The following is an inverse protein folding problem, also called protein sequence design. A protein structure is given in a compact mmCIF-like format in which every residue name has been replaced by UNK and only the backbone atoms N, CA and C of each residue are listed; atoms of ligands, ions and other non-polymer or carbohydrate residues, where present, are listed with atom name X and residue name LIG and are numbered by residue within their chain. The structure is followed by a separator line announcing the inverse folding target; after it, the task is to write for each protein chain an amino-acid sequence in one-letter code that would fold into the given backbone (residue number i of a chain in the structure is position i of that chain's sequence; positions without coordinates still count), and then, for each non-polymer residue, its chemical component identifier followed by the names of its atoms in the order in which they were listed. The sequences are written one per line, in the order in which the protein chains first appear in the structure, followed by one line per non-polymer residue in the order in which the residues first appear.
data_IF_843208855379
#
_entry.id   IF_843208855379
#
_cell.length_a   1.000
_cell.length_b   1.000
_cell.length_c   1.000
_cell.angle_alpha   90.00
_cell.angle_beta   90.00
_cell.angle_gamma   90.00
#
_symmetry.space_group_name_H-M   'P 1'
#
loop_
_entity.id
_entity.type
_entity.pdbx_description
1 polymer ?
#
# COMPACT_ATOMS: atom_id res chain seq x y z
N UNK A 1 2.59 -0.15 -2.32
CA UNK A 1 3.20 1.08 -2.12
C UNK A 1 3.42 1.02 -0.46
N UNK A 2 4.68 1.39 -0.52
CA UNK A 2 4.62 1.29 1.15
C UNK A 2 5.42 3.31 1.65
N UNK A 3 4.78 3.09 3.04
CA UNK A 3 5.22 4.56 3.43
C UNK A 3 5.30 5.14 4.73
N UNK A 4 6.47 5.30 5.56
CA UNK A 4 6.30 5.56 6.63
C UNK A 4 5.52 6.45 7.07
N UNK A 5 4.93 6.51 8.48
CA UNK A 5 4.06 7.07 9.28
C UNK A 5 4.50 8.65 9.88
N UNK A 6 3.73 9.95 9.23
CA UNK A 6 4.28 11.21 9.91
C UNK A 6 3.19 11.76 10.28
N UNK A 7 3.34 11.94 11.51
CA UNK A 7 1.63 12.59 12.20
C UNK A 7 0.57 11.80 11.49
N UNK A 8 0.41 10.85 11.26
CA UNK A 8 -0.62 9.84 11.47
C UNK A 8 -1.01 9.57 9.69
N UNK A 9 -0.30 10.42 8.91
CA UNK A 9 -0.61 10.29 7.54
C UNK A 9 1.01 9.79 6.87
N UNK A 10 0.55 9.53 5.55
CA UNK A 10 1.87 8.85 4.78
C UNK A 10 3.04 10.11 4.57
N UNK A 11 4.06 9.50 3.90
CA UNK A 11 5.28 10.77 4.02
C UNK A 11 4.70 11.68 2.34
N UNK A 12 4.83 12.93 2.84
CA UNK A 12 4.61 13.67 1.65
C UNK A 12 4.83 13.68 0.25
N UNK A 13 6.17 13.48 0.09
CA UNK A 13 6.58 13.08 -1.40
C UNK A 13 5.66 12.21 -1.78
N UNK A 14 5.16 10.78 -1.34
CA UNK A 14 4.63 9.40 -1.84
C UNK A 14 3.41 9.91 -1.92
N UNK A 15 2.50 11.11 -1.14
CA UNK A 15 1.34 11.64 -1.38
C UNK A 15 1.14 12.22 -2.43
N UNK A 16 2.06 13.11 -2.91
CA UNK A 16 2.98 13.98 -4.13
C UNK A 16 2.38 13.14 -4.85
N UNK A 17 3.48 12.18 -4.98
CA UNK A 17 3.99 11.31 -6.35
C UNK A 17 2.52 10.76 -6.80
N UNK A 18 1.59 9.68 -5.65
CA UNK A 18 -0.03 9.05 -6.22
C UNK A 18 -0.73 9.79 -6.94
N UNK A 19 -0.78 11.48 -6.22
CA UNK A 19 -1.79 12.53 -6.72
C UNK A 19 -1.36 12.64 -8.37
N UNK A 20 -0.07 13.07 -8.58
CA UNK A 20 0.28 12.94 -10.23
C UNK A 20 0.17 12.14 -10.92
N UNK A 21 0.68 10.91 -10.36
CA UNK A 21 0.46 9.54 -11.34
C UNK A 21 -1.21 9.18 -11.31
N UNK A 22 -1.94 9.91 -9.86
CA UNK A 22 -3.85 9.03 -10.19
C UNK A 22 -4.18 10.74 -11.57
N UNK A 23 -3.73 11.37 -11.72
CA UNK A 23 -4.16 12.85 -12.72
C UNK A 23 -3.65 12.50 -13.66
N UNK A 24 -2.44 12.44 -13.89
CA UNK A 24 -2.08 11.34 -15.55
C UNK A 24 -2.70 10.38 -16.14
N UNK A 25 -3.11 9.35 -15.38
CA UNK A 25 -3.97 7.97 -15.53
C UNK A 25 -5.86 8.67 -15.62
N UNK A 26 -5.79 9.52 -15.03
CA UNK A 26 -7.36 9.64 -15.42
C UNK A 26 -7.65 10.75 -16.92
N UNK A 27 -6.11 11.33 -16.99
CA UNK A 27 -6.49 12.28 -17.92
C UNK A 27 -5.83 11.43 -19.17
N UNK A 28 -5.40 10.12 -19.19
CA UNK A 28 -5.32 9.53 -20.13
C UNK A 28 -6.30 8.44 -20.74
N UNK A 29 -5.72 6.87 -20.51
CA UNK A 29 -6.55 5.76 -21.12
C UNK A 29 -6.81 5.57 -19.40
N UNK A 30 -7.10 6.00 -18.39
CA UNK A 30 -6.86 4.77 -17.43
C UNK A 30 -5.83 3.95 -16.62
N UNK A 31 -4.41 3.97 -17.10
CA UNK A 31 -3.87 2.66 -17.27
C UNK A 31 -3.63 2.20 -16.22
N UNK A 32 -4.32 2.39 -14.89
CA UNK A 32 -4.21 2.31 -13.63
C UNK A 32 -5.70 1.20 -13.08
N UNK A 33 -6.50 1.59 -14.22
CA UNK A 33 -7.71 0.83 -13.93
C UNK A 33 -6.97 -1.17 -14.40
N UNK A 34 -7.91 -1.75 -13.28
CA UNK A 34 -7.61 -2.91 -12.83
C UNK A 34 -6.23 -3.37 -12.96
N UNK A 35 -5.21 -2.61 -12.36
CA UNK A 35 -3.91 -2.86 -12.04
C UNK A 35 -4.20 -3.50 -10.67
N UNK A 36 -3.68 -4.42 -9.98
CA UNK A 36 -3.48 -5.04 -8.74
C UNK A 36 -2.13 -4.86 -7.99
N UNK A 37 -2.61 -3.94 -6.75
CA UNK A 37 -1.79 -3.39 -5.67
C UNK A 37 -2.26 -2.81 -4.56
N UNK A 38 -1.44 -2.19 -3.22
CA UNK A 38 -2.31 -1.74 -2.03
C UNK A 38 -0.99 -1.05 -1.39
N UNK A 39 -1.56 -0.44 -0.70
CA UNK A 39 -0.66 0.13 0.66
C UNK A 39 -0.29 -0.58 1.64
N UNK A 40 0.80 -0.15 2.43
CA UNK A 40 1.62 -0.80 3.65
C UNK A 40 2.29 0.13 4.19
N UNK A 41 2.01 0.28 5.46
CA UNK A 41 2.39 1.48 6.47
C UNK A 41 3.11 1.14 7.63
N UNK A 42 4.41 1.83 7.74
CA UNK A 42 4.95 1.77 8.19
C UNK A 42 5.06 2.64 9.96
N UNK A 43 5.32 1.92 11.05
CA UNK A 43 5.59 2.93 12.23
C UNK A 43 5.84 2.40 13.28
N UNK A 44 6.44 3.32 14.38
CA UNK A 44 7.04 2.75 15.67
C UNK A 44 5.59 2.24 16.55
N UNK A 45 4.66 3.40 16.62
CA UNK A 45 3.40 2.77 17.79
C UNK A 45 1.57 2.49 16.74
N UNK A 46 1.82 3.85 16.38
CA UNK A 46 0.57 4.17 15.62
C UNK A 46 0.35 5.18 14.43
N UNK A 47 -0.73 5.29 14.01
CA UNK A 47 -1.11 6.28 12.99
C UNK A 47 -1.50 5.36 11.39
N UNK A 48 -0.86 3.89 11.56
CA UNK A 48 -0.66 3.34 10.61
C UNK A 48 -2.15 3.22 9.59
N UNK A 49 -3.68 3.43 10.38
CA UNK A 49 -4.47 2.71 10.22
C UNK A 49 -5.07 4.20 9.20
N UNK A 50 -4.99 5.31 9.39
CA UNK A 50 -5.51 6.68 8.96
C UNK A 50 -4.28 6.64 7.81
N UNK A 51 -2.95 6.09 7.79
CA UNK A 51 -2.19 6.22 6.58
C UNK A 51 -2.71 5.34 5.57
N UNK A 52 -3.09 3.79 5.89
CA UNK A 52 -3.61 3.26 4.97
C UNK A 52 -4.94 3.85 4.03
N UNK A 53 -5.43 4.20 5.05
CA UNK A 53 -7.02 4.49 4.47
C UNK A 53 -6.62 5.57 3.52
N UNK A 54 -5.87 6.64 3.86
CA UNK A 54 -5.70 7.57 3.04
C UNK A 54 -5.01 7.07 1.97
N UNK A 55 -3.96 6.23 1.82
CA UNK A 55 -3.75 5.87 0.69
C UNK A 55 -4.28 5.00 -0.16
N UNK A 56 -5.41 4.09 0.58
CA UNK A 56 -5.96 3.28 -0.26
C UNK A 56 -7.34 3.88 -1.02
N UNK A 57 -7.21 4.94 -0.77
CA UNK A 57 -8.00 6.13 -1.72
C UNK A 57 -7.71 6.06 -2.86
N UNK A 58 -5.89 6.44 -3.22
CA UNK A 58 -5.75 6.93 -4.22
C UNK A 58 -6.23 4.64 -4.95
N UNK A 59 -5.51 4.07 -4.63
CA UNK A 59 -6.28 2.78 -5.05
C UNK A 59 -7.76 2.67 -5.84
N UNK A 60 -8.56 3.15 -4.86
CA UNK A 60 -10.17 2.87 -4.98
C UNK A 60 -10.41 3.92 -6.23
N UNK A 61 -9.98 4.96 -6.43
CA UNK A 61 -10.15 6.18 -7.41
C UNK A 61 -9.44 6.08 -8.38
N UNK A 62 -8.54 5.10 -8.44
CA UNK A 62 -8.34 4.48 -9.86
C UNK A 62 -8.71 3.59 -10.18
N UNK A 63 -9.88 2.68 -9.94
CA UNK A 63 -9.88 1.41 -10.51
C UNK A 63 -8.99 0.22 -10.05
N UNK A 64 -8.18 0.41 -9.20
CA UNK A 64 -7.21 -0.73 -8.69
C UNK A 64 -8.28 -1.54 -8.04
N UNK A 65 -7.22 -2.93 -8.02
CA UNK A 65 -7.98 -3.98 -7.38
C UNK A 65 -6.40 -4.17 -6.09
N UNK A 66 -7.26 -4.15 -4.82
CA UNK A 66 -6.32 -4.27 -3.18
C UNK A 66 -6.86 -5.87 -2.62
N UNK A 67 -5.70 -6.38 -3.36
CA UNK A 67 -6.12 -7.77 -2.43
C UNK A 67 -5.99 -7.65 -0.72
N UNK A 68 -6.70 -8.67 0.19
CA UNK A 68 -6.10 -9.16 1.53
C UNK A 68 -5.19 -9.59 1.71
N UNK A 69 -4.92 -9.47 3.29
CA UNK A 69 -3.90 -10.52 3.74
C UNK A 69 -4.23 -11.10 4.77
N UNK A 70 -3.03 -11.53 5.77
CA UNK A 70 -3.74 -12.14 7.01
C UNK A 70 -4.15 -10.69 8.30
N UNK A 71 -3.92 -9.74 7.88
CA UNK A 71 -4.39 -8.49 8.58
C UNK A 71 -4.21 -7.16 8.03
N UNK A 72 -4.13 -5.81 8.78
CA UNK A 72 -4.33 -4.88 8.06
C UNK A 72 -2.64 -5.07 8.10
N UNK A 73 -2.09 -4.28 6.03
CA UNK A 73 -0.84 -4.22 6.06
C UNK A 73 0.09 -2.94 6.57
N UNK A 74 -0.05 -3.12 8.08
CA UNK A 74 0.62 -2.56 8.94
C UNK A 74 2.24 -3.30 9.23
N UNK A 75 3.14 -3.05 9.33
CA UNK A 75 4.45 -3.26 10.01
C UNK A 75 4.94 -1.93 11.08
N UNK A 76 5.67 -2.71 12.19
CA UNK A 76 6.09 -1.83 13.45
C UNK A 76 7.71 -1.96 13.07
N UNK A 77 8.36 -0.32 13.29
CA UNK A 77 9.77 -0.53 13.38
C UNK A 77 10.52 1.09 13.19
N UNK A 78 11.00 1.48 13.99
CA UNK A 78 11.50 3.32 13.60
C UNK A 78 13.04 3.32 13.23
N UNK A 79 13.57 2.79 13.37
CA UNK A 79 14.89 2.24 12.87
C UNK A 79 15.17 1.63 11.37
N UNK A 80 15.67 2.07 10.64
CA UNK A 80 16.11 1.03 9.24
C UNK A 80 16.75 -0.11 9.92
N UNK A 81 15.94 -1.30 9.12
CA UNK A 81 16.07 -2.82 9.35
C UNK A 81 15.12 -3.34 10.78
N UNK A 82 14.48 -2.45 11.52
CA UNK A 82 13.87 -2.50 12.66
C UNK A 82 12.23 -3.64 11.98
N UNK A 83 12.01 -2.78 11.34
CA UNK A 83 10.65 -3.53 10.39
C UNK A 83 10.82 -4.88 10.37
N UNK A 84 12.25 -5.62 10.12
CA UNK A 84 12.07 -6.75 10.00
C UNK A 84 11.71 -8.17 10.84
N UNK A 85 12.26 -7.20 12.11
CA UNK A 85 11.88 -8.12 13.68
C UNK A 85 10.56 -7.68 14.33
N UNK A 86 9.49 -7.10 13.58
CA UNK A 86 8.32 -7.29 13.73
C UNK A 86 7.38 -8.77 12.06
N UNK A 87 7.70 -9.72 13.34
CA UNK A 87 7.27 -11.42 12.71
C UNK A 87 5.57 -11.21 12.02
N UNK A 88 4.60 -10.49 13.16
CA UNK A 88 3.58 -10.49 12.80
C UNK A 88 2.96 -9.46 11.33
N UNK A 89 4.09 -8.60 11.43
CA UNK A 89 3.65 -7.66 10.46
C UNK A 89 4.27 -8.15 9.28
N UNK A 90 5.45 -8.84 9.18
CA UNK A 90 6.24 -9.56 8.11
C UNK A 90 5.24 -10.72 7.44
N UNK A 91 4.67 -11.25 8.20
CA UNK A 91 4.13 -12.63 8.21
C UNK A 91 2.28 -11.96 7.11
N UNK A 92 2.23 -10.65 7.62
CA UNK A 92 1.00 -10.25 6.56
C UNK A 92 1.77 -9.12 5.71
N UNK A 93 2.81 -8.74 5.55
CA UNK A 93 3.38 -8.33 3.98
C UNK A 93 3.63 -9.73 2.86
N UNK A 94 4.26 -10.56 3.40
CA UNK A 94 4.49 -11.76 2.75
C UNK A 94 3.53 -12.25 2.41
N UNK A 95 1.71 -12.70 2.83
CA UNK A 95 1.38 -13.03 2.53
C UNK A 95 0.54 -12.27 1.47
N UNK A 96 0.15 -10.89 1.93
CA UNK A 96 -0.26 -9.74 0.47
C UNK A 96 0.41 -10.13 -1.36
N UNK A 97 1.57 -9.78 -0.27
CA UNK A 97 2.77 -10.07 -1.55
C UNK A 97 2.20 -11.37 -2.18
N UNK A 98 2.15 -12.12 -1.16
CA UNK A 98 1.37 -13.77 -2.32
C UNK A 98 0.27 -13.50 -2.98
N UNK A 99 -0.55 -12.78 -2.60
CA UNK A 99 -2.17 -12.71 -3.10
C UNK A 99 -1.95 -11.52 -4.09
N UNK A 100 -0.97 -10.65 -3.82
CA UNK A 100 -0.95 -9.99 -4.99
C UNK A 100 -0.32 -10.42 -6.27
N UNK A 101 0.71 -11.02 -6.22
CA UNK A 101 0.94 -12.07 -7.59
C UNK A 101 0.13 -12.40 -7.70
N UNK A 102 -0.33 -13.69 -7.03
CA UNK A 102 -1.53 -14.92 -7.36
C UNK A 102 -2.34 -14.13 -8.18
N UNK A 103 -3.04 -13.13 -7.79
CA UNK A 103 -4.18 -12.30 -8.46
C UNK A 103 -3.71 -11.84 -9.84
N UNK A 104 -2.71 -11.54 -9.97
CA UNK A 104 -1.64 -11.27 -11.25
C UNK A 104 -2.03 -12.19 -12.11
N UNK A 105 -0.98 -13.39 -12.01
CA UNK A 105 -0.90 -14.24 -12.92
C UNK A 105 -2.25 -14.69 -13.56
N UNK A 106 -3.64 -15.03 -12.17
CA UNK A 106 -4.68 -15.73 -12.29
C UNK A 106 -5.42 -14.44 -13.43
N UNK A 107 -5.13 -13.19 -13.38
CA UNK A 107 -5.93 -12.50 -14.54
C UNK A 107 -5.13 -12.07 -16.10
N UNK A 108 -3.83 -12.83 -15.86
CA UNK A 108 -3.01 -12.36 -17.46
C UNK A 108 -2.78 -13.94 -17.98
N UNK A 109 -3.83 -14.92 -16.97
CA UNK A 109 -3.45 -16.19 -17.82
C UNK A 109 -4.77 -16.00 -19.50
#
# INVERSE_FOLDING_TARGET
MGSPVYFGTARGDIMSALQRIGMVSRANDNFLSWKVGGPIAVARRGGQTATIQEMLMFFFISDMIVPGSTYWNMVFGWAPGEAQDDDEGMETIRRFGYNVATLINKINE
#
